data_IF_309894915459
#
_entry.id   IF_309894915459
#
_cell.length_a   1.000
_cell.length_b   1.000
_cell.length_c   1.000
_cell.angle_alpha   90.00
_cell.angle_beta   90.00
_cell.angle_gamma   90.00
#
_symmetry.space_group_name_H-M   'P 1'
#
loop_
_entity.id
_entity.type
_entity.pdbx_description
1 polymer ?
#
# COMPACT_ATOMS: atom_id res chain seq x y z
N UNK A 1 -8.84 36.20 -4.03
CA UNK A 1 -9.54 35.45 -3.67
C UNK A 1 -8.33 34.96 -3.69
N UNK A 2 -8.22 34.48 -3.27
CA UNK A 2 -7.94 33.86 -3.61
C UNK A 2 -7.70 32.65 -3.52
N UNK A 3 -7.61 32.02 -3.87
CA UNK A 3 -7.49 31.03 -3.99
C UNK A 3 -6.62 30.25 -3.99
N UNK A 4 -5.70 30.55 -3.18
CA UNK A 4 -4.66 30.16 -2.81
C UNK A 4 -5.16 28.76 -1.93
N UNK A 5 -6.05 28.89 -0.86
CA UNK A 5 -5.99 28.07 0.03
C UNK A 5 -6.39 26.71 -0.30
N UNK A 6 -6.75 26.73 -1.75
CA UNK A 6 -6.77 25.61 -2.53
C UNK A 6 -5.93 24.20 -2.25
N UNK A 7 -4.85 25.08 -2.04
CA UNK A 7 -3.48 24.24 -2.38
C UNK A 7 -3.33 23.63 -1.11
N UNK A 8 -3.58 24.38 0.05
CA UNK A 8 -3.31 23.84 1.44
C UNK A 8 -4.00 22.65 1.93
N UNK A 9 -5.16 22.55 1.52
CA UNK A 9 -6.49 21.95 2.02
C UNK A 9 -6.42 20.34 0.96
N UNK A 10 -5.34 20.24 0.25
CA UNK A 10 -5.33 18.97 -0.87
C UNK A 10 -4.79 17.75 -0.22
N UNK A 11 -4.06 17.53 1.04
CA UNK A 11 -2.94 17.17 1.05
C UNK A 11 -2.96 15.68 2.07
N UNK A 12 -4.07 15.69 2.10
CA UNK A 12 -4.79 14.72 3.24
C UNK A 12 -4.35 13.19 2.41
N UNK A 13 -3.86 12.41 2.82
CA UNK A 13 -3.79 11.14 2.51
C UNK A 13 -4.97 9.89 2.82
N UNK A 14 -5.28 9.22 1.29
CA UNK A 14 -6.41 8.25 1.57
C UNK A 14 -5.93 7.23 2.89
N UNK A 15 -6.94 6.37 3.21
CA UNK A 15 -6.27 4.87 3.99
C UNK A 15 -5.37 4.35 3.21
N UNK A 16 -5.91 4.45 2.13
CA UNK A 16 -5.09 3.12 0.95
C UNK A 16 -3.52 3.84 0.54
N UNK A 17 -3.51 5.30 0.85
CA UNK A 17 -2.16 5.64 1.08
C UNK A 17 -1.37 5.37 2.13
N UNK A 18 -1.95 5.69 2.96
CA UNK A 18 -1.35 5.26 4.27
C UNK A 18 -0.94 3.48 4.71
N UNK A 19 -1.83 3.04 4.26
CA UNK A 19 -1.62 1.67 3.82
C UNK A 19 -0.41 1.07 3.43
N UNK A 20 -0.35 1.74 1.97
CA UNK A 20 0.78 1.80 1.01
C UNK A 20 2.20 2.13 1.74
N UNK A 21 2.04 3.27 2.52
CA UNK A 21 3.13 3.69 2.77
C UNK A 21 3.98 3.00 4.00
N UNK A 22 2.81 2.31 4.77
CA UNK A 22 3.29 1.02 5.99
C UNK A 22 3.86 -0.02 5.45
N UNK A 23 3.23 -0.59 4.07
CA UNK A 23 4.31 -1.62 3.29
C UNK A 23 5.38 -1.24 2.98
N UNK A 24 5.18 -0.05 2.44
CA UNK A 24 6.96 0.39 1.68
C UNK A 24 7.68 0.57 2.64
N UNK A 25 7.16 1.41 3.90
CA UNK A 25 8.49 1.52 4.54
C UNK A 25 8.99 -0.06 5.43
N UNK A 26 7.67 -1.09 5.67
CA UNK A 26 8.50 -2.22 5.69
C UNK A 26 9.62 -2.92 4.89
N UNK A 27 8.91 -2.46 3.57
CA UNK A 27 9.88 -3.24 2.57
C UNK A 27 11.25 -2.66 2.56
N UNK A 28 11.38 -0.83 2.57
CA UNK A 28 12.69 -0.43 3.04
C UNK A 28 13.67 -0.49 4.30
N UNK A 29 12.80 -1.06 5.33
CA UNK A 29 13.57 -0.81 6.32
C UNK A 29 14.05 -2.64 6.36
N UNK A 30 13.85 -3.23 5.35
CA UNK A 30 14.21 -4.92 5.33
C UNK A 30 13.21 -5.90 6.63
N UNK A 31 12.16 -5.38 6.64
CA UNK A 31 10.85 -6.22 7.47
C UNK A 31 10.12 -7.25 6.84
N UNK A 32 9.94 -6.67 5.92
CA UNK A 32 9.53 -7.59 4.09
C UNK A 32 10.44 -7.23 3.26
N UNK A 33 11.30 -8.49 2.86
CA UNK A 33 12.54 -8.82 2.16
C UNK A 33 12.15 -9.36 0.67
N UNK A 34 12.81 -8.94 -0.33
CA UNK A 34 12.93 -9.14 -1.56
C UNK A 34 12.75 -10.93 -1.75
N UNK A 35 11.52 -11.24 -2.38
CA UNK A 35 11.41 -12.24 -2.66
C UNK A 35 10.14 -12.96 -1.00
N UNK A 36 10.08 -12.17 -0.81
CA UNK A 36 9.06 -12.42 0.76
C UNK A 36 7.80 -12.45 -0.05
N UNK A 37 6.70 -13.31 0.47
CA UNK A 37 5.06 -13.24 0.42
C UNK A 37 4.72 -12.51 0.90
N UNK A 38 3.78 -11.40 -0.02
CA UNK A 38 3.13 -10.58 0.93
C UNK A 38 1.94 -11.50 1.70
N UNK A 39 1.55 -10.86 2.73
CA UNK A 39 0.29 -10.97 3.55
C UNK A 39 -0.83 -11.19 2.40
N UNK A 40 -1.86 -11.97 2.61
CA UNK A 40 -3.22 -11.65 1.94
C UNK A 40 -4.16 -10.74 2.43
N UNK A 41 -4.77 -10.57 1.47
CA UNK A 41 -5.61 -9.86 1.62
C UNK A 41 -6.69 -9.40 3.13
N UNK A 42 -7.13 -10.67 3.24
CA UNK A 42 -7.84 -10.42 4.59
C UNK A 42 -7.01 -10.42 5.80
N UNK A 43 -5.66 -11.28 5.81
CA UNK A 43 -4.63 -11.07 6.71
C UNK A 43 -4.18 -9.36 6.59
N UNK A 44 -4.17 -8.53 5.32
CA UNK A 44 -4.03 -7.45 5.73
C UNK A 44 -5.10 -6.74 6.37
N UNK A 45 -6.31 -6.61 5.89
CA UNK A 45 -7.83 -5.98 6.13
C UNK A 45 -7.39 -6.25 7.98
N UNK A 46 -7.01 -7.50 8.69
CA UNK A 46 -7.35 -7.59 9.92
C UNK A 46 -5.79 -6.77 10.34
N UNK A 47 -4.74 -6.47 9.77
CA UNK A 47 -3.56 -6.21 10.34
C UNK A 47 -4.09 -4.28 10.79
N UNK A 48 -4.12 -4.06 9.46
CA UNK A 48 -4.72 -2.59 9.33
C UNK A 48 -6.08 -1.69 9.91
N UNK A 49 -6.85 -2.75 9.91
CA UNK A 49 -8.26 -2.53 10.32
C UNK A 49 -9.10 -2.13 9.70
N UNK A 50 -8.83 -2.08 8.10
CA UNK A 50 -9.48 -1.82 7.15
C UNK A 50 -10.10 -2.67 6.15
N UNK A 51 -10.92 -2.06 5.29
CA UNK A 51 -12.20 -2.92 4.54
C UNK A 51 -11.26 -3.12 3.14
N UNK A 52 -11.50 -4.77 2.58
CA UNK A 52 -10.81 -5.02 1.31
C UNK A 52 -11.02 -4.06 0.33
N UNK A 53 -11.45 -3.15 -0.22
CA UNK A 53 -11.43 -2.18 -1.37
C UNK A 53 -9.93 -1.17 -0.82
N UNK A 54 -9.95 -0.76 0.20
CA UNK A 54 -8.67 -0.16 0.39
C UNK A 54 -7.47 -0.73 0.72
N UNK A 55 -7.13 -2.17 1.06
CA UNK A 55 -6.54 -3.08 0.91
C UNK A 55 -6.07 -3.14 -0.93
N UNK A 56 -6.93 -3.29 -1.62
CA UNK A 56 -6.98 -3.43 -2.73
C UNK A 56 -6.31 -2.02 -3.19
N UNK A 57 -6.64 -0.94 -2.95
CA UNK A 57 -6.08 0.07 -3.69
C UNK A 57 -4.35 0.10 -3.36
N UNK A 58 -4.32 0.22 -2.31
CA UNK A 58 -2.96 0.12 -1.57
C UNK A 58 -1.81 -0.75 -2.43
N UNK A 59 -2.29 -2.31 -2.54
CA UNK A 59 -1.59 -3.14 -2.92
C UNK A 59 -0.98 -2.30 -4.35
N UNK A 60 -2.59 -1.67 -5.48
CA UNK A 60 -2.34 -1.13 -6.73
C UNK A 60 -1.27 -0.46 -6.61
N UNK A 61 -1.26 0.42 -5.62
CA UNK A 61 0.06 1.52 -5.33
C UNK A 61 1.32 0.77 -5.60
N UNK A 62 1.45 -0.12 -4.75
CA UNK A 62 2.64 -0.70 -4.76
C UNK A 62 2.61 -1.64 -5.88
N UNK A 63 2.18 -2.24 -6.79
CA UNK A 63 2.39 -2.91 -7.60
C UNK A 63 3.09 -1.90 -8.25
N UNK A 64 2.44 -0.78 -8.60
CA UNK A 64 2.61 0.48 -10.04
C UNK A 64 4.15 0.78 -9.96
N UNK A 65 4.40 1.17 -8.31
CA UNK A 65 5.61 1.37 -8.00
C UNK A 65 6.85 0.30 -8.12
N UNK A 66 6.17 -0.68 -8.56
CA UNK A 66 7.31 -1.51 -8.36
C UNK A 66 7.93 -2.37 -7.07
N UNK A 67 7.52 -1.91 -6.51
CA UNK A 67 7.75 -2.90 -4.87
C UNK A 67 7.41 -4.40 -4.80
N UNK A 68 6.35 -4.46 -5.07
CA UNK A 68 5.72 -5.90 -5.03
C UNK A 68 4.98 -6.68 -6.74
N UNK A 69 4.80 -7.83 -7.32
CA UNK A 69 4.32 -8.31 -8.25
C UNK A 69 3.73 -9.16 -7.52
N UNK A 70 2.97 -9.54 -8.60
CA UNK A 70 1.79 -10.69 -8.05
C UNK A 70 2.19 -12.20 -9.25
N UNK A 71 2.37 -13.53 -8.95
CA UNK A 71 2.59 -14.58 -9.38
C UNK A 71 1.42 -15.24 -9.53
N UNK A 72 0.96 -15.73 -10.34
CA UNK A 72 -0.29 -16.14 -10.55
C UNK A 72 -0.60 -17.22 -9.88
N UNK A 73 -1.28 -17.86 -9.38
CA UNK A 73 -1.58 -18.84 -8.23
C UNK A 73 -1.07 -19.09 -7.32
N UNK A 74 0.46 -17.77 -6.91
CA UNK A 74 0.69 -18.13 -5.95
C UNK A 74 1.19 -16.90 -4.91
N UNK A 75 0.81 -16.07 -5.36
CA UNK A 75 0.26 -15.09 -4.44
C UNK A 75 1.41 -13.36 -5.16
N UNK A 76 1.38 -12.40 -4.20
CA UNK A 76 1.80 -11.32 -4.36
C UNK A 76 3.24 -11.37 -3.56
N UNK A 77 4.66 -10.78 -4.34
CA UNK A 77 6.01 -11.15 -3.77
C UNK A 77 6.56 -9.58 -3.07
N UNK A 78 7.36 -9.33 -3.12
CA UNK A 78 7.93 -8.78 -2.80
C UNK A 78 9.37 -8.30 -4.08
N UNK A 79 9.36 -6.91 -4.36
CA UNK A 79 10.40 -7.50 -5.83
C UNK A 79 11.71 -6.41 -5.19
#
# INVERSE_FOLDING_TARGET
>A
MTNMETDSIIQKKSLAEEVAEQLQKQIKEGKLKEGDKLPTEPELMKVFGVGRSTIREAVKMLLNKGYISVQQGRGTFVE
#
